data_IF_718898817671
#
_entry.id   IF_718898817671
#
_cell.length_a   1.000
_cell.length_b   1.000
_cell.length_c   1.000
_cell.angle_alpha   90.00
_cell.angle_beta   90.00
_cell.angle_gamma   90.00
#
_symmetry.space_group_name_H-M   'P 1'
#
loop_
_entity.id
_entity.type
_entity.pdbx_description
1 polymer ?
#
# COMPACT_ATOMS: atom_id res chain seq x y z
N UNK A 1 -6.76 1.03 -18.94
CA UNK A 1 -5.19 0.83 -19.78
C UNK A 1 -3.67 0.81 -19.62
N UNK A 2 -2.90 -0.03 -19.82
CA UNK A 2 -1.69 0.50 -19.36
C UNK A 2 -1.36 0.86 -20.67
N UNK A 3 -1.13 2.61 -20.37
CA UNK A 3 -0.39 3.31 -21.32
C UNK A 3 -0.02 4.60 -21.29
N UNK A 4 0.61 5.27 -21.57
CA UNK A 4 1.55 6.64 -21.36
C UNK A 4 0.45 7.35 -20.90
N UNK A 5 0.14 8.21 -19.55
CA UNK A 5 0.07 9.60 -19.18
C UNK A 5 -1.30 9.02 -18.35
N UNK A 6 -1.81 7.66 -17.79
CA UNK A 6 -2.92 7.48 -17.30
C UNK A 6 -2.85 7.89 -16.02
N UNK A 7 -1.71 7.54 -15.30
CA UNK A 7 -1.42 7.85 -13.92
C UNK A 7 -1.39 8.76 -13.81
N UNK A 8 -0.81 9.88 -14.67
CA UNK A 8 -0.96 11.37 -14.44
C UNK A 8 -2.43 11.90 -14.35
N UNK A 9 -3.29 11.15 -14.95
CA UNK A 9 -4.52 11.29 -14.82
C UNK A 9 -5.30 10.98 -14.01
N UNK A 10 -4.78 10.18 -13.03
CA UNK A 10 -5.37 10.07 -11.99
C UNK A 10 -4.81 11.03 -10.81
N UNK A 11 -3.33 10.88 -10.73
CA UNK A 11 -2.76 11.68 -9.40
C UNK A 11 -2.63 13.20 -9.69
N UNK A 12 -2.67 13.77 -11.32
CA UNK A 12 -2.62 14.87 -11.24
C UNK A 12 -4.66 16.10 -10.81
N UNK A 13 -5.23 15.54 -10.85
CA UNK A 13 -6.58 16.03 -10.27
C UNK A 13 -6.49 15.38 -8.40
N UNK A 14 -5.78 14.55 -8.17
CA UNK A 14 -5.82 14.39 -6.87
C UNK A 14 -5.16 15.66 -5.88
N UNK A 15 -4.18 15.61 -7.14
CA UNK A 15 -2.96 16.75 -5.93
C UNK A 15 -3.43 18.27 -6.37
N UNK A 16 -4.38 18.62 -7.54
CA UNK A 16 -5.16 19.71 -7.49
C UNK A 16 -5.60 19.56 -6.75
N UNK A 17 -6.65 18.92 -5.97
CA UNK A 17 -7.87 19.10 -5.06
C UNK A 17 -7.14 18.57 -3.55
N UNK A 18 -5.94 18.86 -3.58
CA UNK A 18 -5.09 18.74 -2.20
C UNK A 18 -5.17 17.76 -1.45
N UNK A 19 -5.54 16.40 -2.15
CA UNK A 19 -5.21 15.26 -2.02
C UNK A 19 -3.84 14.20 -1.68
N UNK A 20 -3.26 14.26 -0.67
CA UNK A 20 -1.80 13.47 -0.43
C UNK A 20 -2.10 12.04 -0.63
N UNK A 21 -1.35 12.02 -1.84
CA UNK A 21 -1.08 10.43 -1.70
C UNK A 21 0.54 9.72 -1.03
N UNK A 22 0.31 8.61 -0.93
CA UNK A 22 1.53 8.30 -0.07
C UNK A 22 2.11 6.56 -0.68
N UNK A 23 1.56 5.67 -0.34
CA UNK A 23 2.00 4.46 -1.15
C UNK A 23 1.23 4.42 -2.59
N UNK A 24 2.05 3.99 -3.54
CA UNK A 24 1.34 3.62 -5.02
C UNK A 24 2.01 2.38 -5.62
N UNK A 25 1.21 1.30 -5.78
CA UNK A 25 1.38 0.18 -6.34
C UNK A 25 1.00 -0.26 -7.53
N UNK A 26 1.26 -0.13 -8.54
CA UNK A 26 1.10 -0.93 -9.89
C UNK A 26 1.28 -2.41 -10.37
N UNK A 27 0.24 -2.89 -10.51
CA UNK A 27 0.96 -4.25 -10.82
C UNK A 27 0.37 -4.66 -12.26
N UNK A 28 1.19 -5.11 -12.99
CA UNK A 28 1.22 -5.50 -14.79
C UNK A 28 0.24 -6.79 -14.88
N UNK A 29 -0.76 -6.68 -15.28
CA UNK A 29 -2.05 -7.89 -15.92
C UNK A 29 -0.80 -8.40 -16.97
N UNK A 30 -1.20 -9.61 -16.92
CA UNK A 30 -0.48 -10.78 -17.79
C UNK A 30 -0.95 -10.66 -18.87
N UNK A 31 -1.96 -9.73 -19.49
CA UNK A 31 -2.85 -9.88 -20.83
C UNK A 31 -1.56 -8.57 -21.60
N UNK A 32 -1.07 -7.18 -20.53
CA UNK A 32 -0.93 -6.52 -21.14
C UNK A 32 -1.94 -4.84 -21.39
N UNK A 33 -3.03 -5.56 -21.47
CA UNK A 33 -4.58 -4.84 -21.58
C UNK A 33 -4.69 -3.52 -20.52
N UNK A 34 -4.39 -3.80 -19.40
CA UNK A 34 -5.18 -3.71 -18.19
C UNK A 34 -3.99 -3.34 -17.18
N UNK A 35 -4.21 -2.59 -15.78
CA UNK A 35 -3.16 -3.02 -14.91
C UNK A 35 -3.76 -2.25 -13.72
N UNK A 36 -3.77 -2.80 -12.59
CA UNK A 36 -4.48 -2.47 -11.50
C UNK A 36 -3.47 -1.51 -10.98
N UNK A 37 -4.10 -0.35 -9.91
CA UNK A 37 -2.97 0.73 -9.54
C UNK A 37 -3.60 0.89 -8.41
N UNK A 38 -3.02 0.88 -7.22
CA UNK A 38 -3.51 0.90 -5.89
C UNK A 38 -2.85 1.77 -5.25
N UNK A 39 -3.25 2.33 -4.10
CA UNK A 39 -2.79 3.56 -3.75
C UNK A 39 -3.42 3.90 -2.41
N UNK A 40 -2.55 4.56 -1.01
CA UNK A 40 -3.11 5.05 0.10
C UNK A 40 -3.37 6.85 -0.04
N UNK A 41 -4.39 7.07 0.79
CA UNK A 41 -4.20 8.35 0.81
C UNK A 41 -5.08 8.21 2.29
N UNK A 42 -4.76 9.59 2.94
CA UNK A 42 -5.46 9.46 4.64
C UNK A 42 -6.67 9.20 4.47
N UNK A 43 -7.32 8.67 5.85
CA UNK A 43 -8.32 8.26 6.07
C UNK A 43 -9.57 9.22 5.77
N UNK A 44 -9.29 11.03 6.16
CA UNK A 44 -9.98 11.64 6.11
C UNK A 44 -10.13 12.52 4.98
N UNK A 45 -9.16 12.09 4.11
CA UNK A 45 -9.09 12.26 2.41
C UNK A 45 -9.86 11.16 1.60
N UNK A 46 -10.21 9.74 2.29
CA UNK A 46 -10.85 8.97 1.54
C UNK A 46 -12.07 9.24 0.91
N UNK A 47 -13.17 9.41 1.14
CA UNK A 47 -14.24 9.57 1.06
C UNK A 47 -14.70 11.27 -0.22
N UNK A 48 -13.67 11.83 -0.29
CA UNK A 48 -13.17 13.49 -1.64
C UNK A 48 -12.39 12.24 -2.97
N UNK A 49 -11.49 11.64 -2.34
CA UNK A 49 -10.82 11.08 -3.41
C UNK A 49 -11.80 10.45 -3.93
N UNK A 50 -12.38 9.39 -3.52
CA UNK A 50 -13.44 8.40 -3.95
C UNK A 50 -14.51 9.44 -5.14
N UNK A 51 -15.21 10.18 -4.46
CA UNK A 51 -16.00 11.25 -4.94
C UNK A 51 -14.95 11.58 -6.15
N UNK A 52 -14.31 12.32 -6.55
CA UNK A 52 -13.19 12.86 -7.59
C UNK A 52 -13.00 12.04 -8.42
N UNK A 53 -12.50 10.97 -8.25
CA UNK A 53 -12.37 9.60 -9.16
C UNK A 53 -13.69 8.77 -10.03
N UNK A 54 -15.05 8.96 -9.06
CA UNK A 54 -15.80 8.49 -9.53
C UNK A 54 -16.58 9.62 -10.56
N UNK A 55 -16.39 11.07 -10.44
CA UNK A 55 -16.53 12.12 -11.10
C UNK A 55 -15.51 12.27 -12.37
N UNK A 56 -14.73 11.73 -12.47
CA UNK A 56 -12.89 11.65 -13.38
C UNK A 56 -13.22 10.24 -14.13
N UNK A 57 -14.90 9.51 -13.80
CA UNK A 57 -14.11 7.76 -14.29
C UNK A 57 -14.65 8.01 -15.99
N UNK A 58 -15.24 8.87 -16.52
CA UNK A 58 -15.44 8.97 -18.23
C UNK A 58 -13.79 9.30 -19.23
N UNK A 59 -12.91 9.96 -17.86
CA UNK A 59 -11.64 10.61 -18.25
C UNK A 59 -10.61 9.43 -18.29
N UNK A 60 -10.33 8.76 -16.96
CA UNK A 60 -9.31 7.89 -16.62
C UNK A 60 -10.06 6.64 -17.21
N UNK A 61 -11.43 5.87 -17.61
CA UNK A 61 -11.77 5.10 -17.85
C UNK A 61 -11.22 3.53 -17.22
N UNK A 62 -11.32 3.58 -16.04
CA UNK A 62 -11.23 2.75 -14.96
C UNK A 62 -12.08 1.41 -15.14
N UNK A 63 -12.03 -0.13 -15.04
CA UNK A 63 -13.23 -1.09 -14.94
C UNK A 63 -14.33 -0.24 -13.25
N UNK A 64 -13.09 -0.45 -12.22
CA UNK A 64 -13.99 -0.80 -11.52
C UNK A 64 -13.13 0.32 -9.90
N UNK A 65 -13.86 0.99 -9.57
CA UNK A 65 -12.94 1.68 -7.87
C UNK A 65 -13.49 1.10 -6.85
N UNK A 66 -12.50 0.15 -6.25
CA UNK A 66 -12.39 -0.24 -4.67
C UNK A 66 -12.03 0.37 -4.10
N UNK A 67 -12.42 0.52 -2.85
CA UNK A 67 -11.72 1.48 -1.52
C UNK A 67 -12.23 0.74 -0.55
N UNK A 68 -10.91 0.98 0.20
CA UNK A 68 -11.29 0.23 2.22
C UNK A 68 -10.40 1.12 2.86
N UNK A 69 -11.52 1.81 4.20
CA UNK A 69 -11.04 2.22 4.87
C UNK A 69 -10.53 1.59 6.33
N UNK A 70 -10.60 0.31 6.28
CA UNK A 70 -9.97 -0.66 7.49
C UNK A 70 -8.56 -1.47 7.46
N UNK A 71 -7.94 -0.27 6.93
CA UNK A 71 -6.45 -0.57 6.32
C UNK A 71 -5.41 -0.20 7.33
N UNK A 72 -4.13 -0.89 7.65
CA UNK A 72 -3.75 0.26 8.17
C UNK A 72 -1.99 -0.54 7.76
N UNK A 73 -1.10 0.72 7.11
CA UNK A 73 0.31 0.85 6.97
C UNK A 73 1.33 0.54 8.03
N UNK A 74 2.01 -0.69 8.07
CA UNK A 74 3.14 -1.67 8.82
C UNK A 74 4.28 -1.49 7.91
N UNK A 75 5.58 -0.85 8.50
CA UNK A 75 6.50 -0.18 7.86
C UNK A 75 7.61 -1.46 8.67
N UNK A 76 8.89 -1.76 8.21
CA UNK A 76 9.99 -2.22 8.81
C UNK A 76 10.65 -1.19 7.91
N UNK A 77 11.63 -0.89 9.14
CA UNK A 77 12.78 0.38 7.99
C UNK A 77 14.48 0.04 8.78
N UNK A 78 15.11 -0.10 8.20
CA UNK A 78 16.64 -0.18 8.62
C UNK A 78 17.84 -0.63 7.34
N UNK A 79 18.74 0.16 7.40
CA UNK A 79 19.99 0.40 6.80
C UNK A 79 20.13 -1.14 6.10
N UNK A 80 19.91 -2.29 7.38
CA UNK A 80 20.74 -3.89 7.19
C UNK A 80 20.14 -4.35 6.17
N UNK A 81 19.02 -4.19 5.73
CA UNK A 81 18.07 -4.68 4.79
C UNK A 81 19.03 -4.72 2.87
N UNK A 82 19.79 -4.06 2.61
CA UNK A 82 20.44 -4.29 1.66
C UNK A 82 21.57 -5.13 1.72
N UNK A 83 21.68 -5.40 3.00
CA UNK A 83 23.22 -6.23 3.25
C UNK A 83 22.88 -7.67 3.45
N UNK A 84 21.55 -7.79 4.26
CA UNK A 84 21.49 -9.21 5.02
C UNK A 84 19.81 -9.41 3.94
N UNK A 85 20.31 -10.53 3.34
CA UNK A 85 19.12 -11.54 2.93
C UNK A 85 18.17 -11.92 4.43
N UNK A 86 17.29 -12.12 4.06
CA UNK A 86 16.13 -12.55 4.83
C UNK A 86 14.99 -11.75 5.85
N UNK A 87 15.11 -9.89 5.70
CA UNK A 87 14.51 -8.86 7.06
C UNK A 87 12.99 -9.11 5.93
N UNK A 88 12.62 -9.63 4.59
CA UNK A 88 11.40 -9.63 4.23
C UNK A 88 11.06 -11.08 5.05
N UNK A 89 11.25 -12.00 4.83
CA UNK A 89 10.96 -13.18 5.32
C UNK A 89 10.91 -13.10 7.13
N UNK A 90 11.31 -12.68 7.56
CA UNK A 90 10.81 -12.57 9.10
C UNK A 90 9.77 -11.70 8.80
N UNK A 91 9.76 -10.84 8.07
CA UNK A 91 7.87 -10.04 8.46
C UNK A 91 6.97 -10.52 8.01
N UNK A 92 7.14 -11.20 6.30
CA UNK A 92 6.07 -12.52 6.45
C UNK A 92 5.60 -13.41 7.17
N UNK A 93 6.87 -14.42 7.36
CA UNK A 93 6.90 -15.14 8.56
C UNK A 93 6.12 -14.80 9.55
N UNK A 94 6.52 -14.05 10.57
CA UNK A 94 5.76 -13.28 11.72
C UNK A 94 4.61 -12.64 11.55
N UNK A 95 4.03 -11.84 10.39
CA UNK A 95 2.66 -12.02 10.25
C UNK A 95 1.76 -13.02 9.64
N UNK A 96 2.26 -14.43 9.25
CA UNK A 96 1.84 -15.53 8.82
C UNK A 96 1.15 -16.48 9.87
N UNK A 97 2.39 -16.53 11.18
CA UNK A 97 2.23 -16.92 12.34
C UNK A 97 0.92 -16.56 13.31
N UNK A 98 0.91 -15.16 12.97
CA UNK A 98 -0.47 -14.78 13.49
C UNK A 98 -1.78 -14.50 12.71
N UNK A 99 -1.76 -15.08 11.47
CA UNK A 99 -2.49 -15.58 10.58
C UNK A 99 -3.14 -14.11 9.89
N UNK A 100 -2.24 -13.60 10.25
CA UNK A 100 -2.27 -12.06 9.51
C UNK A 100 -2.23 -11.75 8.26
N UNK A 101 -3.37 -11.62 7.45
CA UNK A 101 -3.03 -11.96 6.00
C UNK A 101 -2.93 -10.26 5.30
N UNK A 102 -1.69 -10.47 4.15
CA UNK A 102 -1.01 -9.28 3.63
C UNK A 102 -1.71 -8.80 2.64
N UNK A 103 -2.54 -7.58 2.71
CA UNK A 103 -3.27 -7.18 0.82
C UNK A 103 -2.72 -6.83 -0.16
N UNK A 104 -1.17 -5.59 0.36
CA UNK A 104 -0.41 -5.14 -0.90
C UNK A 104 0.86 -5.24 -0.15
N UNK A 105 2.09 -5.28 -1.02
CA UNK A 105 3.58 -5.20 -0.75
C UNK A 105 4.26 -3.82 -1.23
N UNK A 106 4.53 -3.07 -0.54
CA UNK A 106 5.71 -2.01 -1.27
C UNK A 106 7.05 -1.94 -0.48
N UNK A 107 8.25 -1.83 -1.32
CA UNK A 107 9.48 -1.76 -0.77
C UNK A 107 10.55 -1.11 -1.17
N UNK A 108 11.20 -0.49 -0.40
CA UNK A 108 12.57 0.12 -1.01
C UNK A 108 14.10 -0.45 -0.78
N UNK A 109 15.19 0.17 -0.97
CA UNK A 109 16.56 -0.42 -0.42
C UNK A 109 16.20 -1.09 1.06
N UNK A 110 15.93 0.13 2.24
CA UNK A 110 15.79 0.15 2.93
C UNK A 110 14.64 0.14 4.06
N UNK A 111 13.64 0.21 3.30
CA UNK A 111 12.04 -0.09 3.89
C UNK A 111 11.40 -1.52 3.24
N UNK A 112 10.64 -1.75 4.28
CA UNK A 112 9.66 -3.14 3.38
C UNK A 112 7.94 -2.41 4.36
N UNK A 113 6.72 -1.92 4.10
CA UNK A 113 5.48 -1.62 3.80
C UNK A 113 4.47 -2.36 3.11
N UNK A 114 4.01 -2.87 4.27
CA UNK A 114 2.67 -3.74 4.07
C UNK A 114 1.52 -3.21 4.56
N UNK A 115 0.64 -3.61 3.90
CA UNK A 115 -1.15 -3.17 4.28
C UNK A 115 -1.59 -4.72 4.80
N UNK A 116 -2.01 -4.23 5.73
CA UNK A 116 -3.11 -5.32 6.44
C UNK A 116 -4.55 -4.89 7.28
N UNK A 117 -5.70 -5.58 7.54
CA UNK A 117 -6.31 -4.95 8.38
C UNK A 117 -6.24 -4.10 9.26
N UNK A 118 -7.12 -2.97 9.69
CA UNK A 118 -6.69 -2.03 10.91
C UNK A 118 -7.11 -2.98 12.20
N UNK A 119 -7.66 -4.11 12.33
CA UNK A 119 -8.20 -4.98 13.85
C UNK A 119 -6.49 -5.67 13.66
N UNK A 120 -5.65 -6.00 13.28
CA UNK A 120 -4.39 -6.27 13.26
C UNK A 120 -3.52 -5.45 13.99
N UNK A 121 -3.48 -3.79 13.56
CA UNK A 121 -2.46 -3.00 14.15
C UNK A 121 -1.79 -2.92 15.56
N UNK A 122 -2.31 -3.43 16.23
CA UNK A 122 -1.34 -3.83 17.41
C UNK A 122 -0.63 -5.22 17.26
N UNK A 123 -1.34 -6.09 17.03
CA UNK A 123 -0.96 -7.60 16.83
C UNK A 123 0.52 -7.27 16.27
N UNK A 124 0.30 -6.74 15.06
CA UNK A 124 1.19 -6.78 13.73
C UNK A 124 2.34 -6.00 14.31
N UNK A 125 2.09 -5.16 15.04
CA UNK A 125 3.32 -3.92 15.34
C UNK A 125 4.59 -4.82 16.75
N UNK A 126 3.32 -5.34 17.83
CA UNK A 126 4.35 -6.35 18.47
C UNK A 126 5.03 -7.37 18.38
N UNK A 127 4.04 -7.70 17.15
CA UNK A 127 4.64 -9.49 16.78
C UNK A 127 6.16 -9.23 15.73
N UNK A 128 6.13 -7.87 15.07
CA UNK A 128 7.38 -7.51 14.58
C UNK A 128 8.42 -6.94 15.54
N UNK A 129 8.10 -6.36 16.34
CA UNK A 129 8.71 -5.11 17.10
C UNK A 129 9.56 -7.08 18.00
N UNK A 130 8.95 -7.88 18.46
CA UNK A 130 9.87 -8.68 18.79
C UNK A 130 10.45 -9.59 17.93
N UNK A 131 9.91 -10.14 17.18
CA UNK A 131 10.83 -10.84 15.67
C UNK A 131 12.14 -10.15 15.19
N UNK A 132 11.92 -8.65 15.51
CA UNK A 132 13.35 -8.33 15.49
C UNK A 132 14.07 -7.66 16.48
N UNK A 133 14.32 -7.88 17.35
CA UNK A 133 14.59 -7.79 18.82
C UNK A 133 14.36 -6.19 19.74
N UNK A 134 13.36 -6.00 19.09
CA UNK A 134 13.09 -4.17 19.60
C UNK A 134 12.69 -4.13 20.81
N UNK A 135 11.78 -5.27 21.30
CA UNK A 135 10.77 -5.19 22.60
C UNK A 135 12.23 -4.47 23.35
N UNK A 136 11.84 -3.25 24.34
CA UNK A 136 12.55 -2.20 24.55
C UNK A 136 12.53 -3.14 26.34
N UNK A 137 13.81 -3.02 26.76
CA UNK A 137 14.32 -3.45 28.34
C UNK A 137 13.77 -2.57 29.03
#
# INVERSE_FOLDING_TARGET
>A
EDKPGVAAGIFGPLADANINVDMIVQNVSPDGGATDLTFTVTRADLDRAVKLLRDLRDEIRYKDLIHDGGVVKVSVIGVGMRSHAGVAQSMFTTLAEKGINIQVISTSEIKISVLIDEEYTELALRALHTAYGLDAD
#
